data_IF_794740563211
#
_entry.id   IF_794740563211
#
_cell.length_a   1.000
_cell.length_b   1.000
_cell.length_c   1.000
_cell.angle_alpha   90.00
_cell.angle_beta   90.00
_cell.angle_gamma   90.00
#
_symmetry.space_group_name_H-M   'P 1'
#
loop_
_entity.id
_entity.type
_entity.pdbx_description
1 polymer ?
#
# COMPACT_ATOMS: atom_id res chain seq x y z
N UNK A 1 -32.93 -17.64 -0.57
CA UNK A 1 -31.66 -17.69 -1.73
C UNK A 1 -32.51 -17.86 -3.15
N UNK A 2 -31.46 -17.06 -3.72
CA UNK A 2 -31.96 -16.80 -5.63
C UNK A 2 -30.92 -17.69 -6.34
N UNK A 3 -31.81 -19.28 -6.76
CA UNK A 3 -31.11 -19.75 -7.35
C UNK A 3 -30.42 -19.55 -8.66
N UNK A 4 -28.99 -20.13 -9.06
CA UNK A 4 -28.21 -20.00 -9.78
C UNK A 4 -29.13 -19.83 -11.05
N UNK A 5 -29.54 -19.94 -11.43
CA UNK A 5 -30.81 -20.50 -12.82
C UNK A 5 -30.62 -19.25 -13.57
N UNK A 6 -29.48 -19.41 -14.78
CA UNK A 6 -29.52 -18.36 -15.95
C UNK A 6 -30.93 -18.53 -16.54
N UNK A 7 -31.59 -17.51 -16.95
CA UNK A 7 -32.52 -16.93 -17.56
C UNK A 7 -32.76 -16.52 -19.12
N UNK A 8 -33.05 -17.06 -19.64
CA UNK A 8 -33.01 -15.87 -21.08
C UNK A 8 -33.94 -14.84 -21.28
N UNK A 9 -33.25 -14.34 -21.35
CA UNK A 9 -34.46 -12.77 -21.81
C UNK A 9 -33.67 -12.16 -23.14
N UNK A 10 -34.82 -11.75 -23.87
CA UNK A 10 -34.41 -11.38 -25.21
C UNK A 10 -35.02 -9.78 -25.75
N UNK A 11 -33.72 -8.92 -25.74
CA UNK A 11 -33.76 -7.97 -25.62
C UNK A 11 -33.30 -7.21 -27.15
N UNK A 12 -34.03 -5.87 -27.29
CA UNK A 12 -33.87 -5.54 -28.68
C UNK A 12 -32.23 -4.42 -28.68
N UNK A 13 -31.37 -4.58 -29.20
CA UNK A 13 -30.27 -3.51 -28.91
C UNK A 13 -29.74 -3.00 -30.71
N UNK A 14 -29.20 -1.99 -30.66
CA UNK A 14 -28.93 -1.19 -31.85
C UNK A 14 -27.64 -2.16 -32.82
N UNK A 15 -27.81 -2.43 -33.39
CA UNK A 15 -26.83 -3.12 -34.85
C UNK A 15 -24.79 -2.77 -34.32
N UNK A 16 -24.69 -1.33 -34.12
CA UNK A 16 -23.50 -0.77 -33.15
C UNK A 16 -23.22 -1.34 -32.19
N UNK A 17 -24.16 -1.41 -31.58
CA UNK A 17 -23.72 -1.87 -30.28
C UNK A 17 -23.13 -3.32 -29.98
N UNK A 18 -24.27 -3.69 -30.87
CA UNK A 18 -24.11 -5.31 -31.01
C UNK A 18 -22.67 -5.55 -31.56
N UNK A 19 -22.37 -4.57 -32.28
CA UNK A 19 -20.54 -5.15 -33.27
C UNK A 19 -19.40 -4.84 -31.85
N UNK A 20 -19.99 -3.44 -31.01
CA UNK A 20 -19.08 -3.04 -30.36
C UNK A 20 -19.07 -4.22 -28.91
N UNK A 21 -20.18 -4.91 -28.24
CA UNK A 21 -20.18 -5.92 -27.93
C UNK A 21 -19.27 -7.16 -28.37
N UNK A 22 -19.20 -7.81 -29.68
CA UNK A 22 -18.56 -8.66 -30.05
C UNK A 22 -17.11 -8.37 -30.39
N UNK A 23 -16.53 -7.12 -30.60
CA UNK A 23 -15.42 -6.72 -30.38
C UNK A 23 -14.32 -6.76 -29.32
N UNK A 24 -15.56 -6.58 -28.40
CA UNK A 24 -14.76 -6.00 -26.74
C UNK A 24 -15.12 -7.62 -25.97
N UNK A 25 -15.78 -8.32 -26.41
CA UNK A 25 -15.95 -9.63 -26.12
C UNK A 25 -14.49 -10.11 -26.21
N UNK A 26 -13.79 -10.20 -27.21
CA UNK A 26 -12.89 -11.01 -27.62
C UNK A 26 -11.47 -10.46 -27.02
N UNK A 27 -11.54 -9.14 -26.50
CA UNK A 27 -10.72 -8.30 -26.00
C UNK A 27 -10.53 -8.51 -24.27
N UNK A 28 -11.79 -8.55 -23.31
CA UNK A 28 -12.24 -8.86 -22.26
C UNK A 28 -12.24 -10.05 -22.09
N UNK A 29 -11.70 -11.58 -22.53
CA UNK A 29 -11.47 -12.79 -22.18
C UNK A 29 -12.32 -13.67 -21.77
N UNK A 30 -13.95 -12.80 -22.13
CA UNK A 30 -15.46 -13.30 -21.85
C UNK A 30 -15.69 -14.52 -22.69
N UNK A 31 -16.32 -15.57 -22.03
CA UNK A 31 -16.73 -16.71 -22.91
C UNK A 31 -17.91 -17.13 -23.44
N UNK A 32 -18.69 -15.64 -23.75
CA UNK A 32 -19.94 -15.56 -24.31
C UNK A 32 -20.29 -14.12 -24.39
N UNK A 33 -20.89 -13.41 -25.08
CA UNK A 33 -22.10 -12.01 -25.04
C UNK A 33 -22.74 -12.08 -23.81
N UNK A 34 -23.60 -13.06 -23.49
CA UNK A 34 -23.70 -13.29 -21.68
C UNK A 34 -23.19 -12.93 -20.95
N UNK A 35 -21.73 -13.78 -20.67
CA UNK A 35 -21.41 -13.05 -19.88
C UNK A 35 -20.94 -11.36 -19.93
N UNK A 36 -20.10 -10.78 -21.07
CA UNK A 36 -20.10 -9.49 -21.16
C UNK A 36 -21.04 -9.06 -20.72
N UNK A 37 -22.45 -9.02 -21.37
CA UNK A 37 -23.82 -8.31 -20.99
C UNK A 37 -23.84 -8.51 -19.34
N UNK A 38 -24.20 -9.81 -18.67
CA UNK A 38 -23.86 -9.83 -17.23
C UNK A 38 -23.31 -8.70 -16.96
N UNK A 39 -21.98 -9.03 -16.76
CA UNK A 39 -20.49 -7.51 -16.35
C UNK A 39 -21.21 -6.37 -16.41
N UNK A 40 -21.84 -6.01 -17.96
CA UNK A 40 -21.85 -4.52 -17.53
C UNK A 40 -23.34 -4.28 -17.19
N UNK A 41 -24.04 -5.33 -17.05
CA UNK A 41 -25.47 -4.36 -16.21
C UNK A 41 -24.99 -5.09 -14.65
N UNK A 42 -24.39 -5.67 -14.20
CA UNK A 42 -23.63 -4.92 -12.82
C UNK A 42 -23.62 -4.36 -12.40
N UNK A 43 -22.58 -3.76 -13.41
CA UNK A 43 -21.72 -2.64 -13.32
C UNK A 43 -22.85 -1.71 -13.10
N UNK A 44 -23.63 -1.29 -14.51
CA UNK A 44 -24.69 -0.11 -14.21
C UNK A 44 -25.47 -0.61 -12.69
N UNK A 45 -26.15 -1.40 -12.83
CA UNK A 45 -27.05 -1.83 -11.54
C UNK A 45 -25.96 -1.08 -9.80
N UNK A 46 -24.65 -1.43 -10.45
CA UNK A 46 -24.05 -1.20 -9.33
C UNK A 46 -23.45 1.10 -9.13
N UNK A 47 -23.70 1.16 -10.72
CA UNK A 47 -23.69 2.44 -10.61
C UNK A 47 -24.96 3.26 -10.22
N UNK A 48 -26.25 2.68 -10.72
CA UNK A 48 -27.34 3.13 -10.27
C UNK A 48 -27.36 3.09 -8.45
N UNK A 49 -27.02 2.05 -8.02
CA UNK A 49 -27.37 1.82 -6.56
C UNK A 49 -26.15 2.93 -5.98
N UNK A 50 -24.96 3.35 -6.31
CA UNK A 50 -24.24 4.45 -5.77
C UNK A 50 -24.89 5.84 -6.74
N UNK A 51 -25.53 6.45 -5.34
CA UNK A 51 -26.22 7.63 -6.49
C UNK A 51 -25.61 8.64 -6.67
N UNK A 52 -24.43 8.53 -6.52
CA UNK A 52 -22.93 9.16 -7.40
C UNK A 52 -21.98 8.30 -8.45
N UNK A 53 -22.48 8.73 -9.51
CA UNK A 53 -21.24 8.18 -10.33
C UNK A 53 -19.95 7.67 -9.93
N UNK A 54 -19.29 8.62 -9.22
CA UNK A 54 -18.22 9.34 -8.44
C UNK A 54 -18.32 7.85 -7.13
N UNK A 55 -18.64 7.71 -6.59
CA UNK A 55 -18.53 6.52 -5.62
C UNK A 55 -18.11 5.59 -5.82
N UNK A 56 -18.52 4.73 -7.04
CA UNK A 56 -17.94 3.27 -7.48
C UNK A 56 -16.62 3.36 -8.00
N UNK A 57 -16.58 4.20 -8.88
CA UNK A 57 -15.05 4.60 -9.11
C UNK A 57 -13.93 4.59 -7.69
N UNK A 58 -14.14 5.65 -7.58
CA UNK A 58 -13.47 5.99 -5.83
C UNK A 58 -13.48 4.66 -5.16
N UNK A 59 -14.28 3.75 -4.59
CA UNK A 59 -14.10 2.57 -4.07
C UNK A 59 -13.30 1.35 -4.57
N UNK A 60 -13.65 0.87 -5.53
CA UNK A 60 -12.56 0.03 -6.54
C UNK A 60 -11.36 0.63 -6.27
N UNK A 61 -10.86 2.15 -6.88
CA UNK A 61 -9.23 2.78 -6.55
C UNK A 61 -8.92 2.46 -4.97
N UNK A 62 -9.74 3.03 -4.09
CA UNK A 62 -9.56 2.70 -2.39
C UNK A 62 -9.30 0.95 -2.44
N UNK A 63 -10.07 0.72 -2.90
CA UNK A 63 -9.48 -0.64 -2.40
C UNK A 63 -7.93 -1.41 -3.20
N UNK A 64 -7.71 -1.11 -4.01
CA UNK A 64 -6.42 -0.91 -4.65
C UNK A 64 -5.31 -0.51 -4.16
N UNK A 65 -5.62 0.99 -3.58
CA UNK A 65 -4.34 1.76 -3.25
C UNK A 65 -4.29 1.06 -1.50
N UNK A 66 -5.44 0.40 -1.10
CA UNK A 66 -5.29 -0.16 0.25
C UNK A 66 -4.66 -1.28 0.18
N UNK A 67 -4.87 -2.01 -0.65
CA UNK A 67 -4.05 -3.29 -0.80
C UNK A 67 -2.73 -2.93 -1.12
N UNK A 68 -2.51 -1.87 -1.70
CA UNK A 68 -0.80 -1.74 -2.35
C UNK A 68 0.01 -0.54 -1.29
N UNK A 69 -0.96 -0.23 -0.13
CA UNK A 69 -0.19 0.43 1.18
C UNK A 69 -0.29 -0.76 1.76
N UNK A 70 -1.18 -1.86 1.57
CA UNK A 70 -0.83 -2.84 2.96
C UNK A 70 0.37 -3.76 2.43
N UNK A 71 0.39 -4.03 1.18
CA UNK A 71 1.53 -5.29 0.83
C UNK A 71 2.62 -4.36 1.10
N UNK A 72 3.09 -3.01 0.85
CA UNK A 72 4.07 -1.84 0.92
C UNK A 72 4.45 -2.23 2.68
N UNK A 73 2.80 -2.06 3.64
CA UNK A 73 3.14 -1.97 4.67
C UNK A 73 4.20 -3.34 5.08
N UNK A 74 3.43 -4.32 4.71
CA UNK A 74 4.10 -5.70 5.18
C UNK A 74 5.60 -5.86 4.71
N UNK A 75 5.71 -5.57 3.86
CA UNK A 75 7.45 -5.59 3.18
C UNK A 75 8.25 -4.40 4.45
N UNK A 76 7.87 -3.40 4.49
CA UNK A 76 8.28 -2.58 5.14
C UNK A 76 8.36 -2.83 6.91
N UNK A 77 7.54 -3.75 7.21
CA UNK A 77 7.54 -4.77 8.61
C UNK A 77 9.16 -5.63 8.82
N UNK A 78 8.31 -6.69 7.59
CA UNK A 78 9.77 -7.28 6.91
C UNK A 78 11.04 -6.31 7.24
N UNK A 79 10.95 -5.60 6.66
CA UNK A 79 12.38 -4.63 5.92
C UNK A 79 13.12 -4.10 7.81
N UNK A 80 12.01 -3.58 8.68
CA UNK A 80 12.28 -2.90 9.81
C UNK A 80 12.89 -3.80 10.50
N UNK A 81 11.82 -5.30 10.72
CA UNK A 81 12.57 -6.28 11.20
C UNK A 81 14.18 -6.97 11.15
N UNK A 82 14.59 -6.70 10.12
CA UNK A 82 15.46 -7.61 9.78
C UNK A 82 16.80 -6.57 9.71
N UNK A 83 16.50 -5.07 10.04
CA UNK A 83 17.23 -4.25 10.47
C UNK A 83 17.75 -3.77 12.05
N UNK A 84 16.57 -4.00 12.52
CA UNK A 84 16.39 -4.04 14.54
C UNK A 84 17.29 -4.89 14.58
N UNK A 85 17.21 -6.54 13.72
CA UNK A 85 18.12 -7.32 13.82
C UNK A 85 19.81 -7.38 13.95
N UNK A 86 19.88 -6.75 12.86
CA UNK A 86 21.24 -5.82 12.85
C UNK A 86 21.51 -5.24 13.69
N UNK A 87 21.20 -3.96 13.90
CA UNK A 87 21.37 -2.91 14.85
C UNK A 87 21.31 -3.80 16.13
N UNK A 88 20.90 -4.42 16.78
CA UNK A 88 20.75 -5.51 18.07
C UNK A 88 22.19 -5.93 18.11
N UNK A 89 22.17 -6.88 16.66
CA UNK A 89 23.92 -7.20 16.82
C UNK A 89 25.08 -6.48 16.53
N UNK A 90 24.98 -5.05 15.65
CA UNK A 90 26.02 -4.62 15.91
C UNK A 90 25.86 -3.13 17.39
N UNK A 91 24.92 -3.08 17.97
CA UNK A 91 24.88 -2.65 19.54
C UNK A 91 25.50 -3.84 20.59
N UNK A 92 25.20 -4.85 20.61
CA UNK A 92 25.98 -6.06 21.35
C UNK A 92 27.67 -6.50 20.94
N UNK A 93 27.83 -6.17 19.47
CA UNK A 93 29.54 -6.17 19.33
C UNK A 93 30.21 -4.76 19.96
N UNK A 94 29.36 -3.58 19.40
CA UNK A 94 30.37 -2.43 19.95
C UNK A 94 30.13 -2.10 21.67
N UNK A 95 29.04 -2.42 22.24
CA UNK A 95 28.96 -2.63 23.62
C UNK A 95 30.13 -4.06 24.13
N UNK A 96 30.53 -4.90 23.36
CA UNK A 96 31.56 -5.60 23.70
C UNK A 96 32.96 -5.52 23.47
N UNK A 97 33.37 -4.25 22.82
CA UNK A 97 34.31 -3.67 22.09
C UNK A 97 34.92 -2.42 22.83
N UNK A 98 34.01 -1.84 22.96
CA UNK A 98 34.37 -0.48 23.55
C UNK A 98 34.41 0.03 25.10
N UNK A 99 33.63 -0.88 26.09
CA UNK A 99 33.39 -0.66 27.25
C UNK A 99 32.58 0.54 27.48
N UNK A 100 31.72 0.68 26.83
CA UNK A 100 30.64 2.30 27.04
C UNK A 100 29.99 1.88 28.60
N UNK A 101 29.94 3.24 29.44
CA UNK A 101 29.28 3.05 30.71
C UNK A 101 27.55 3.03 30.32
N UNK A 102 27.08 2.68 30.93
CA UNK A 102 25.54 2.75 31.07
C UNK A 102 24.85 4.41 30.99
N UNK A 103 25.38 4.95 31.61
CA UNK A 103 25.12 6.61 31.98
C UNK A 103 25.80 7.31 30.67
N UNK A 104 26.85 7.10 29.85
CA UNK A 104 27.27 7.73 28.73
C UNK A 104 26.01 7.20 27.63
N UNK A 105 25.68 5.71 27.53
CA UNK A 105 24.68 5.49 26.77
C UNK A 105 23.38 5.82 26.52
N UNK A 106 22.79 6.24 28.07
CA UNK A 106 21.12 6.67 28.22
C UNK A 106 21.15 8.33 27.94
N UNK A 107 22.89 9.22 28.22
CA UNK A 107 22.89 10.50 27.92
C UNK A 107 22.85 10.48 26.19
N UNK A 108 23.55 9.74 25.62
CA UNK A 108 23.54 9.65 24.02
C UNK A 108 22.10 9.17 23.62
N UNK A 109 21.56 8.69 24.01
CA UNK A 109 20.34 8.23 23.78
C UNK A 109 19.60 8.98 24.01
N UNK A 110 19.06 10.06 24.87
CA UNK A 110 18.15 10.81 25.35
C UNK A 110 18.72 11.87 24.27
N UNK A 111 20.44 12.70 24.22
CA UNK A 111 20.77 13.47 23.05
C UNK A 111 19.58 13.10 21.54
N UNK A 112 20.01 12.05 21.07
CA UNK A 112 19.85 11.38 19.92
C UNK A 112 18.22 11.35 19.43
N UNK A 113 17.43 11.00 20.73
CA UNK A 113 16.03 11.41 20.35
C UNK A 113 15.39 12.80 20.47
N UNK A 114 16.17 13.61 21.19
CA UNK A 114 16.18 15.13 21.01
C UNK A 114 15.77 15.24 19.91
N UNK A 115 17.54 14.97 19.01
CA UNK A 115 18.03 15.32 17.78
C UNK A 115 16.80 14.88 16.56
N UNK A 116 16.23 13.51 16.47
CA UNK A 116 15.41 12.96 15.79
C UNK A 116 14.09 14.29 15.46
N UNK A 117 13.69 14.41 17.05
CA UNK A 117 12.29 14.93 16.95
C UNK A 117 12.53 16.18 16.42
N UNK A 118 13.70 16.99 16.82
CA UNK A 118 13.76 18.45 16.37
C UNK A 118 14.39 18.47 14.98
N UNK A 119 14.46 17.34 14.33
CA UNK A 119 15.08 17.33 12.69
C UNK A 119 14.01 16.78 11.80
N UNK A 120 12.70 15.99 12.63
CA UNK A 120 11.61 15.28 12.04
C UNK A 120 12.67 13.91 11.23
N UNK A 121 13.49 13.62 11.87
CA UNK A 121 13.95 12.23 11.13
C UNK A 121 15.00 12.38 10.19
N UNK A 122 15.38 13.79 9.76
CA UNK A 122 16.58 14.63 9.08
C UNK A 122 18.07 14.23 10.00
N UNK A 123 18.31 13.14 9.69
CA UNK A 123 20.11 13.01 11.08
C UNK A 123 21.33 13.06 9.62
N UNK A 124 22.41 12.87 9.85
CA UNK A 124 23.63 13.52 9.38
C UNK A 124 24.70 12.82 10.10
N UNK A 125 25.49 12.09 9.08
CA UNK A 125 26.48 11.67 9.67
C UNK A 125 27.61 12.78 10.16
N UNK A 126 27.51 13.55 9.40
CA UNK A 126 28.41 14.57 9.68
C UNK A 126 28.58 15.55 10.56
N UNK A 127 27.39 15.68 11.04
CA UNK A 127 26.42 16.33 12.33
C UNK A 127 26.42 15.48 13.72
N UNK A 128 26.61 13.80 13.48
CA UNK A 128 27.05 13.12 14.82
C UNK A 128 29.30 13.22 14.56
N UNK A 129 29.47 13.40 13.88
CA UNK A 129 30.87 13.32 13.86
C UNK A 129 31.25 14.96 14.43
N UNK A 130 30.70 15.62 13.76
CA UNK A 130 31.08 17.20 14.77
C UNK A 130 30.83 17.18 16.22
N UNK A 131 29.41 16.79 16.59
CA UNK A 131 29.33 16.22 17.82
C UNK A 131 30.06 15.75 18.53
N UNK A 132 30.36 13.98 18.22
CA UNK A 132 31.57 13.57 18.87
C UNK A 132 32.87 14.49 19.49
N UNK A 133 33.25 15.28 17.96
CA UNK A 133 34.44 15.84 18.48
C UNK A 133 34.25 17.21 19.19
N UNK A 134 33.25 17.21 19.90
CA UNK A 134 32.93 19.03 20.44
C UNK A 134 33.02 19.93 19.57
N UNK A 135 32.35 19.63 18.25
CA UNK A 135 32.27 21.21 17.62
C UNK A 135 30.84 21.50 17.61
N UNK A 136 29.95 20.82 17.28
CA UNK A 136 28.64 21.41 17.64
C UNK A 136 28.01 21.10 18.99
N UNK A 137 27.47 21.93 19.63
CA UNK A 137 26.27 21.46 20.13
C UNK A 137 24.96 21.26 20.06
#
# INVERSE_FOLDING_TARGET
MFEDIKRKYTIWLKPELVHRIDALTELDNCQSRSEFTEKALRYYIGHLNSEDTTAFLSKALVSVLRGVLRDESNRFASLLFKLAVEEAMMMNVLASGLEISEADLRALRGRCVAEVKRTNGKISFDDAVDFQKGIAE
#
